data_IF_127174048358
#
_entry.id   IF_127174048358
#
_cell.length_a   1.000
_cell.length_b   1.000
_cell.length_c   1.000
_cell.angle_alpha   90.00
_cell.angle_beta   90.00
_cell.angle_gamma   90.00
#
_symmetry.space_group_name_H-M   'P 1'
#
loop_
_entity.id
_entity.type
_entity.pdbx_description
1 polymer ?
#
# COMPACT_ATOMS: atom_id res chain seq x y z
N UNK A 1 36.54 15.26 -26.23
CA UNK A 1 36.22 13.79 -25.33
C UNK A 1 35.73 14.64 -23.64
N UNK A 2 34.56 14.55 -23.22
CA UNK A 2 33.79 14.79 -22.71
C UNK A 2 33.13 14.15 -21.79
N UNK A 3 33.31 13.79 -20.80
CA UNK A 3 33.18 12.79 -19.28
C UNK A 3 32.11 13.30 -18.64
N UNK A 4 30.63 12.97 -19.26
CA UNK A 4 29.74 12.93 -18.36
C UNK A 4 29.71 12.01 -17.41
N UNK A 5 30.23 12.38 -16.35
CA UNK A 5 29.73 11.65 -14.93
C UNK A 5 27.98 10.98 -14.82
N UNK A 6 27.78 9.87 -14.87
CA UNK A 6 27.04 9.69 -14.52
C UNK A 6 26.84 9.45 -12.84
N UNK A 7 25.58 10.55 -12.41
CA UNK A 7 25.34 10.63 -11.06
C UNK A 7 23.51 9.94 -11.30
N UNK A 8 23.79 8.71 -10.48
CA UNK A 8 22.00 7.86 -10.81
C UNK A 8 22.37 6.86 -10.37
N UNK A 9 22.61 6.98 -9.03
CA UNK A 9 22.96 5.83 -7.93
C UNK A 9 21.86 6.19 -6.59
N UNK A 10 20.27 5.92 -6.65
CA UNK A 10 19.73 6.42 -5.62
C UNK A 10 18.47 6.01 -5.42
N UNK A 11 18.00 5.03 -6.37
CA UNK A 11 16.49 4.60 -6.37
C UNK A 11 16.06 2.97 -6.84
N UNK A 12 17.16 2.14 -5.67
CA UNK A 12 17.07 0.37 -5.89
C UNK A 12 16.12 0.52 -4.27
N UNK A 13 16.05 1.10 -3.63
CA UNK A 13 15.23 0.72 -2.22
C UNK A 13 14.02 0.15 -2.14
N UNK A 14 12.87 0.52 -2.89
CA UNK A 14 11.68 1.34 -2.69
C UNK A 14 11.00 -0.14 -3.26
N UNK A 15 11.40 -1.33 -4.30
CA UNK A 15 10.98 -2.05 -4.51
C UNK A 15 10.92 -3.38 -3.87
N UNK A 16 11.49 -3.93 -2.72
CA UNK A 16 11.71 -5.33 -2.07
C UNK A 16 10.66 -5.51 -0.83
N UNK A 17 9.95 -3.73 -0.52
CA UNK A 17 8.58 -3.65 0.73
C UNK A 17 7.73 -4.07 0.32
N UNK A 18 7.26 -3.69 -1.29
CA UNK A 18 6.19 -3.77 -1.66
C UNK A 18 6.07 -5.06 -1.85
N UNK A 19 6.76 -6.36 -1.59
CA UNK A 19 6.26 -7.88 -2.10
C UNK A 19 6.19 -8.69 -0.56
N UNK A 20 6.51 -7.94 0.22
CA UNK A 20 5.91 -8.51 1.82
C UNK A 20 4.24 -8.83 1.53
N UNK A 21 3.73 -7.72 0.90
CA UNK A 21 2.26 -7.84 1.68
C UNK A 21 1.26 -8.41 0.34
N UNK A 22 1.74 -8.87 -0.78
CA UNK A 22 1.02 -9.29 -2.06
C UNK A 22 0.22 -9.93 -2.31
N UNK A 23 0.05 -11.23 -0.95
CA UNK A 23 -0.88 -11.92 -0.91
C UNK A 23 -1.99 -11.23 0.33
N UNK A 24 -2.10 -10.48 1.11
CA UNK A 24 -2.50 -9.85 1.97
C UNK A 24 -3.33 -8.86 1.50
N UNK A 25 -2.87 -7.94 0.21
CA UNK A 25 -3.59 -6.82 -0.65
C UNK A 25 -4.01 -7.61 -1.98
N UNK A 26 -4.29 -9.32 -2.33
CA UNK A 26 -5.16 -9.64 -2.95
C UNK A 26 -5.94 -10.26 -2.10
N UNK A 27 -6.40 -10.54 -0.78
CA UNK A 27 -7.30 -11.16 0.08
C UNK A 27 -8.21 -10.20 0.60
N UNK A 28 -6.99 -9.06 0.76
CA UNK A 28 -8.37 -8.04 1.33
C UNK A 28 -9.15 -7.59 0.04
N UNK A 29 -8.65 -7.42 -1.26
CA UNK A 29 -9.31 -6.83 -2.19
C UNK A 29 -10.50 -7.56 -2.59
N UNK A 30 -10.21 -9.07 -2.10
CA UNK A 30 -11.49 -10.08 -2.50
C UNK A 30 -12.11 -9.75 -1.71
N UNK A 31 -12.42 -9.67 -0.38
CA UNK A 31 -12.95 -9.24 0.54
C UNK A 31 -13.85 -8.26 0.31
N UNK A 32 -13.30 -7.48 0.04
CA UNK A 32 -13.94 -6.00 -0.20
C UNK A 32 -15.01 -6.20 -1.33
N UNK A 33 -14.18 -6.25 -2.17
CA UNK A 33 -15.32 -7.45 -3.55
C UNK A 33 -16.16 -8.05 -3.25
N UNK A 34 -16.41 -8.72 -2.54
CA UNK A 34 -17.26 -10.00 -1.93
C UNK A 34 -18.49 -9.32 -0.63
N UNK A 35 -18.16 -7.87 -0.27
CA UNK A 35 -19.04 -6.75 0.10
C UNK A 35 -18.90 -7.31 1.81
N UNK A 36 -18.01 -7.94 2.04
CA UNK A 36 -17.60 -8.40 3.75
C UNK A 36 -17.91 -6.88 4.20
N UNK A 37 -18.83 -6.42 5.24
CA UNK A 37 -19.35 -5.01 6.02
C UNK A 37 -18.64 -4.32 6.93
N UNK A 38 -17.53 -5.00 7.17
CA UNK A 38 -16.59 -4.78 8.09
C UNK A 38 -15.19 -5.79 8.59
N UNK A 39 -14.11 -5.25 8.21
CA UNK A 39 -12.57 -5.79 8.27
C UNK A 39 -11.72 -5.28 9.42
N UNK A 40 -11.79 -5.95 10.26
CA UNK A 40 -11.05 -5.54 11.75
C UNK A 40 -9.34 -6.40 11.39
N UNK A 41 -8.48 -5.36 11.74
CA UNK A 41 -7.21 -5.89 11.36
C UNK A 41 -6.47 -5.36 12.66
N UNK A 42 -5.49 -6.46 12.76
CA UNK A 42 -4.70 -6.58 13.99
C UNK A 42 -3.22 -6.04 13.83
N UNK A 43 -2.48 -4.89 13.97
CA UNK A 43 -1.14 -5.34 13.51
C UNK A 43 -0.37 -3.98 14.93
N UNK A 44 0.95 -4.32 15.00
CA UNK A 44 1.63 -3.53 15.79
C UNK A 44 2.14 -2.19 15.49
N UNK A 45 1.92 -1.83 14.16
CA UNK A 45 1.67 -0.37 13.62
C UNK A 45 0.94 -0.25 13.03
N UNK A 46 0.52 0.97 13.16
CA UNK A 46 -0.66 1.58 11.85
C UNK A 46 0.24 1.54 10.58
N UNK A 47 0.86 2.21 10.58
CA UNK A 47 1.50 2.74 9.04
C UNK A 47 1.51 1.64 7.91
N UNK A 48 2.33 0.30 8.30
CA UNK A 48 2.21 -0.55 7.31
C UNK A 48 0.63 -1.31 6.72
N UNK A 49 -0.20 -1.02 7.76
CA UNK A 49 -1.32 -1.38 7.58
C UNK A 49 -2.44 -0.30 6.23
N UNK A 50 -2.03 1.05 6.77
CA UNK A 50 -2.59 1.93 5.79
C UNK A 50 -1.76 1.49 4.35
N UNK A 51 -0.25 1.59 4.49
CA UNK A 51 0.06 1.25 2.99
C UNK A 51 -0.21 0.34 2.14
N UNK A 52 -0.38 -0.98 3.02
CA UNK A 52 -1.43 -1.92 2.27
C UNK A 52 -2.66 -2.23 2.03
N UNK A 53 -3.57 -1.16 2.51
CA UNK A 53 -4.79 -0.55 1.61
C UNK A 53 -4.55 0.52 1.21
N UNK A 54 -3.74 1.58 0.82
CA UNK A 54 -3.59 2.21 0.06
C UNK A 54 -3.44 1.67 -1.60
N UNK A 55 -2.35 0.16 -1.46
CA UNK A 55 -2.22 -0.81 -2.70
C UNK A 55 -3.34 -0.97 -3.06
N UNK A 56 -4.04 -1.58 -2.08
CA UNK A 56 -5.53 -2.40 -2.94
C UNK A 56 -6.40 -1.35 -3.20
N UNK A 57 -6.90 -0.15 -2.69
CA UNK A 57 -7.27 0.67 -3.04
C UNK A 57 -6.95 1.48 -4.57
N UNK A 58 -5.84 1.30 -5.36
CA UNK A 58 -4.98 2.10 -6.19
C UNK A 58 -5.19 0.74 -6.91
N UNK A 59 -5.14 -0.70 -6.62
CA UNK A 59 -5.20 -1.78 -7.55
C UNK A 59 -6.89 -2.10 -7.55
N UNK A 60 -7.81 -2.04 -7.42
CA UNK A 60 -9.29 -1.97 -7.24
C UNK A 60 -9.83 -1.42 -8.62
N UNK A 61 -10.76 -1.86 -9.35
CA UNK A 61 -11.15 -1.79 -10.47
C UNK A 61 -12.79 -1.62 -10.01
N UNK A 62 -13.29 -0.26 -10.02
CA UNK A 62 -12.63 0.94 -10.52
C UNK A 62 -11.89 1.65 -8.71
N UNK A 63 -11.27 2.17 -8.94
CA UNK A 63 -10.37 2.49 -7.98
C UNK A 63 -11.03 3.13 -6.51
N UNK A 64 -10.57 2.83 -5.76
CA UNK A 64 -11.10 3.21 -4.12
C UNK A 64 -10.43 4.44 -3.25
N UNK A 65 -11.45 5.72 -2.99
CA UNK A 65 -10.81 6.22 -2.21
C UNK A 65 -10.60 5.63 -0.98
N UNK A 66 -9.72 5.50 -0.55
CA UNK A 66 -9.29 5.73 0.99
C UNK A 66 -8.86 6.86 2.04
N UNK A 67 -10.02 6.60 2.76
CA UNK A 67 -10.68 7.60 3.78
C UNK A 67 -9.76 7.02 5.34
N UNK A 68 -9.71 8.28 5.92
CA UNK A 68 -8.30 8.17 7.32
C UNK A 68 -9.51 8.61 8.35
N UNK A 69 -10.40 7.80 9.32
CA UNK A 69 -10.39 8.59 10.42
C UNK A 69 -9.15 7.43 11.54
N UNK A 70 -8.83 8.85 12.67
CA UNK A 70 -8.10 8.01 13.56
C UNK A 70 -8.04 9.28 14.74
N UNK A 71 -8.43 8.93 16.07
CA UNK A 71 -8.26 9.68 17.32
C UNK A 71 -7.65 11.28 17.37
N UNK A 72 -6.83 11.14 16.59
CA UNK A 72 -5.87 12.39 16.36
C UNK A 72 -6.11 13.37 15.50
N UNK A 73 -6.46 12.34 14.13
CA UNK A 73 -7.10 13.22 13.05
C UNK A 73 -8.35 13.94 12.55
N UNK A 74 -9.51 12.90 13.56
CA UNK A 74 -10.97 13.84 13.53
C UNK A 74 -11.31 12.86 12.38
#
# INVERSE_FOLDING_TARGET
>A
MSNFHQYGKGDATHNSENQQYASLVEQLDLMIRARYPLLYVISVEEEPVEEVLQQVALRSVPKRQLLFWDIVRG
#
